data_IF_435609808863
#
_entry.id   IF_435609808863
#
_cell.length_a   1.000
_cell.length_b   1.000
_cell.length_c   1.000
_cell.angle_alpha   90.00
_cell.angle_beta   90.00
_cell.angle_gamma   90.00
#
_symmetry.space_group_name_H-M   'P 1'
#
loop_
_entity.id
_entity.type
_entity.pdbx_description
1 polymer ?
#
# COMPACT_ATOMS: atom_id res chain seq x y z
N UNK A 1 25.78 -21.01 -1.17
CA UNK A 1 25.20 -20.19 -1.67
C UNK A 1 24.00 -20.45 -2.10
N UNK A 2 22.93 -20.23 -2.54
CA UNK A 2 21.39 -20.70 -3.06
C UNK A 2 21.61 -20.07 -4.52
N UNK A 3 21.52 -21.11 -5.16
CA UNK A 3 21.32 -20.38 -6.92
C UNK A 3 20.45 -19.80 -7.18
N UNK A 4 20.24 -18.77 -7.93
CA UNK A 4 18.90 -17.78 -8.14
C UNK A 4 17.95 -18.39 -9.14
N UNK A 5 16.63 -18.96 -8.95
CA UNK A 5 15.73 -19.13 -9.65
C UNK A 5 15.09 -17.71 -10.35
N UNK A 6 15.21 -18.13 -11.82
CA UNK A 6 15.28 -17.33 -12.74
C UNK A 6 13.97 -17.91 -13.44
N UNK A 7 13.07 -16.77 -13.85
CA UNK A 7 11.85 -17.27 -14.47
C UNK A 7 11.42 -15.92 -15.50
N UNK A 8 11.20 -16.57 -16.57
CA UNK A 8 10.68 -15.49 -17.83
C UNK A 8 9.07 -15.08 -17.23
N UNK A 9 8.60 -13.19 -17.55
CA UNK A 9 7.24 -13.28 -17.86
C UNK A 9 6.07 -14.04 -18.27
N UNK A 10 6.75 -15.11 -19.12
CA UNK A 10 5.77 -15.65 -19.98
C UNK A 10 5.34 -16.81 -18.81
N UNK A 11 6.53 -17.49 -18.29
CA UNK A 11 6.43 -18.49 -17.19
C UNK A 11 5.60 -18.05 -16.17
N UNK A 12 5.45 -16.37 -15.60
CA UNK A 12 4.94 -16.35 -14.56
C UNK A 12 3.26 -16.75 -15.05
N UNK A 13 2.93 -15.45 -16.35
CA UNK A 13 2.07 -15.31 -16.60
C UNK A 13 0.70 -16.83 -17.02
N UNK A 14 1.86 -17.95 -17.62
CA UNK A 14 1.10 -19.33 -17.82
C UNK A 14 0.95 -20.53 -16.62
N UNK A 15 1.97 -19.79 -15.66
CA UNK A 15 1.79 -20.68 -14.39
C UNK A 15 2.58 -21.57 -13.99
N UNK A 16 3.40 -22.02 -15.36
CA UNK A 16 4.67 -22.95 -15.38
C UNK A 16 5.70 -23.04 -14.19
N UNK A 17 6.00 -21.29 -14.12
CA UNK A 17 6.81 -21.24 -13.29
C UNK A 17 6.72 -21.89 -11.35
N UNK A 18 5.82 -21.63 -10.97
CA UNK A 18 4.98 -22.61 -10.01
C UNK A 18 5.93 -24.18 -9.80
N UNK A 19 5.59 -24.38 -10.88
CA UNK A 19 6.44 -26.18 -11.33
C UNK A 19 7.75 -26.15 -10.60
N UNK A 20 8.65 -24.83 -11.55
CA UNK A 20 9.70 -25.21 -11.42
C UNK A 20 10.08 -24.34 -9.94
N UNK A 21 9.76 -23.47 -9.02
CA UNK A 21 9.76 -23.03 -8.04
C UNK A 21 9.33 -24.21 -6.93
N UNK A 22 8.38 -25.13 -6.77
CA UNK A 22 8.10 -26.18 -6.39
C UNK A 22 9.31 -27.31 -6.07
N UNK A 23 9.57 -27.51 -7.34
CA UNK A 23 10.88 -28.38 -7.57
C UNK A 23 12.19 -28.18 -6.40
N UNK A 24 12.44 -26.90 -6.83
CA UNK A 24 13.46 -25.91 -5.86
C UNK A 24 13.38 -26.24 -4.87
N UNK A 25 12.23 -25.66 -4.34
CA UNK A 25 12.09 -25.38 -2.99
C UNK A 25 12.01 -26.95 -2.10
N UNK A 26 11.18 -28.06 -2.69
CA UNK A 26 11.66 -29.20 -2.65
C UNK A 26 12.89 -30.06 -2.07
N UNK A 27 13.92 -29.16 -3.26
CA UNK A 27 15.28 -29.67 -3.43
C UNK A 27 16.20 -28.59 -2.27
N UNK A 28 14.99 -27.78 -0.95
CA UNK A 28 16.34 -27.29 -0.28
C UNK A 28 16.03 -25.72 -0.51
N UNK A 29 16.26 -25.53 -1.75
CA UNK A 29 16.79 -24.64 -2.59
C UNK A 29 15.46 -22.99 -2.49
N UNK A 30 14.95 -22.96 -1.29
CA UNK A 30 13.38 -21.97 -0.24
C UNK A 30 14.21 -20.70 -1.03
N UNK A 31 14.06 -19.89 -2.25
CA UNK A 31 14.23 -18.71 -2.24
C UNK A 31 13.34 -17.60 -3.16
N UNK A 32 13.29 -16.45 -3.16
CA UNK A 32 12.48 -16.01 -4.12
C UNK A 32 12.95 -15.99 -5.31
N UNK A 33 11.67 -16.26 -6.62
CA UNK A 33 12.27 -16.63 -7.79
C UNK A 33 12.38 -14.95 -7.87
N UNK A 34 13.37 -14.87 -9.74
CA UNK A 34 13.95 -13.53 -10.25
C UNK A 34 12.77 -13.51 -11.48
N UNK A 35 12.84 -12.28 -12.24
CA UNK A 35 12.02 -12.29 -13.65
C UNK A 35 12.87 -11.84 -14.54
N UNK A 36 13.34 -12.08 -15.23
CA UNK A 36 13.89 -11.68 -16.37
C UNK A 36 13.06 -11.17 -17.41
N UNK A 37 13.17 -9.57 -17.45
CA UNK A 37 12.81 -8.66 -18.39
C UNK A 37 12.03 -9.29 -19.81
N UNK A 38 11.37 -9.35 -20.19
CA UNK A 38 10.93 -9.32 -21.36
C UNK A 38 10.26 -8.17 -21.93
N UNK A 39 10.17 -7.52 -23.10
CA UNK A 39 9.23 -6.87 -23.83
C UNK A 39 8.02 -7.17 -23.61
N UNK A 40 6.74 -6.43 -23.45
CA UNK A 40 5.26 -6.78 -23.38
C UNK A 40 4.81 -6.14 -24.92
N UNK A 41 5.42 -5.61 -25.45
CA UNK A 41 4.71 -5.28 -26.51
C UNK A 41 3.24 -4.35 -26.84
N UNK A 42 2.77 -3.72 -25.46
CA UNK A 42 2.59 -2.72 -24.96
C UNK A 42 3.19 -1.26 -25.28
N UNK A 43 2.59 -0.64 -25.73
CA UNK A 43 2.81 0.98 -26.11
C UNK A 43 2.12 1.78 -25.29
N UNK A 44 1.01 1.28 -24.50
CA UNK A 44 0.31 2.64 -23.70
C UNK A 44 1.24 2.00 -22.10
N UNK A 45 1.24 0.81 -22.19
CA UNK A 45 1.89 0.85 -20.76
C UNK A 45 3.15 1.64 -20.86
N UNK A 46 3.64 1.46 -22.05
CA UNK A 46 5.58 1.67 -21.75
C UNK A 46 5.41 3.61 -22.03
N UNK A 47 4.46 4.12 -22.50
CA UNK A 47 4.10 5.54 -22.40
C UNK A 47 4.28 6.43 -20.84
N UNK A 48 2.92 5.24 -20.17
CA UNK A 48 2.37 5.27 -18.76
C UNK A 48 3.42 5.79 -18.25
N UNK A 49 4.22 4.33 -17.77
CA UNK A 49 5.75 3.60 -17.22
C UNK A 49 6.81 5.05 -17.55
N UNK A 50 7.48 5.94 -18.85
CA UNK A 50 7.89 7.08 -18.98
C UNK A 50 7.27 8.01 -18.90
N UNK A 51 5.93 7.99 -18.40
CA UNK A 51 5.66 9.64 -17.78
C UNK A 51 5.34 9.63 -16.49
N UNK A 52 5.35 8.42 -15.82
CA UNK A 52 5.72 8.20 -14.41
C UNK A 52 7.13 8.38 -13.64
N UNK A 53 7.96 8.10 -13.96
CA UNK A 53 9.32 8.16 -14.05
C UNK A 53 9.75 9.62 -14.35
N UNK A 54 9.85 10.33 -15.62
CA UNK A 54 10.02 11.77 -15.91
C UNK A 54 9.19 12.83 -15.06
N UNK A 55 7.55 12.47 -14.27
CA UNK A 55 7.24 12.99 -13.31
C UNK A 55 7.23 12.84 -11.78
N UNK A 56 8.08 11.86 -11.44
CA UNK A 56 9.27 11.27 -10.36
C UNK A 56 10.34 12.44 -10.45
N UNK A 57 10.83 12.17 -11.46
CA UNK A 57 11.93 13.23 -11.55
C UNK A 57 13.45 12.68 -10.67
N UNK A 58 13.27 11.46 -10.02
CA UNK A 58 14.12 11.16 -8.96
C UNK A 58 14.90 10.40 -9.24
N UNK A 59 14.59 9.51 -10.80
CA UNK A 59 15.45 8.31 -11.38
C UNK A 59 16.76 9.13 -11.98
N UNK A 60 17.69 8.86 -11.72
CA UNK A 60 19.21 8.81 -12.68
C UNK A 60 20.00 7.50 -13.06
N UNK A 61 20.60 7.97 -14.27
CA UNK A 61 21.56 7.35 -14.98
C UNK A 61 22.70 7.16 -13.26
N UNK A 62 23.23 5.79 -13.52
CA UNK A 62 23.92 5.45 -11.70
C UNK A 62 23.12 5.15 -10.81
N UNK A 63 22.03 4.79 -10.46
CA UNK A 63 21.17 4.77 -10.00
C UNK A 63 20.47 3.36 -10.10
N UNK A 64 20.40 2.37 -8.88
CA UNK A 64 19.69 0.98 -8.61
C UNK A 64 18.28 1.03 -8.58
N UNK A 65 17.70 -0.21 -9.23
CA UNK A 65 16.09 -0.40 -8.72
C UNK A 65 15.41 -1.72 -8.21
N UNK A 66 15.18 -1.85 -7.39
CA UNK A 66 14.50 -3.57 -7.12
C UNK A 66 12.94 -3.68 -7.80
N UNK A 67 12.36 -4.20 -8.41
CA UNK A 67 11.18 -3.99 -8.51
C UNK A 67 10.06 -5.11 -7.71
N UNK A 68 9.34 -5.23 -7.35
CA UNK A 68 8.43 -6.31 -6.26
C UNK A 68 7.19 -6.51 -6.88
N UNK A 69 7.16 -7.42 -7.80
CA UNK A 69 6.36 -8.12 -8.59
C UNK A 69 5.71 -9.46 -8.38
N UNK A 70 4.21 -9.16 -8.32
CA UNK A 70 3.68 -10.72 -8.41
C UNK A 70 3.04 -10.92 -9.70
N UNK A 71 2.50 -12.01 -10.18
CA UNK A 71 1.66 -12.66 -11.26
C UNK A 71 1.40 -11.21 -12.04
N UNK A 72 -0.13 -10.68 -11.22
CA UNK A 72 -0.59 -9.87 -12.08
C UNK A 72 -0.07 -8.96 -12.18
N UNK A 73 0.84 -8.25 -12.12
CA UNK A 73 1.22 -7.59 -12.34
C UNK A 73 2.99 -7.41 -13.39
N UNK A 74 3.13 -8.56 -13.53
CA UNK A 74 4.33 -8.82 -14.01
C UNK A 74 4.90 -8.31 -15.43
N UNK A 75 4.03 -8.26 -16.47
CA UNK A 75 3.87 -7.01 -17.39
C UNK A 75 4.37 -5.93 -17.04
N UNK A 76 3.77 -4.76 -16.13
CA UNK A 76 4.32 -3.72 -15.73
C UNK A 76 5.49 -3.86 -15.07
N UNK A 77 6.14 -4.54 -14.37
CA UNK A 77 7.10 -4.75 -13.87
C UNK A 77 8.62 -5.42 -14.88
N UNK A 78 8.13 -5.82 -15.88
CA UNK A 78 9.09 -6.07 -17.52
C UNK A 78 9.49 -4.75 -18.06
N UNK A 79 8.31 -4.30 -17.90
CA UNK A 79 8.52 -3.45 -19.11
C UNK A 79 8.98 -1.68 -18.56
N UNK A 80 8.85 -2.08 -16.64
CA UNK A 80 9.42 -0.97 -16.32
C UNK A 80 11.10 -1.48 -15.96
N UNK A 81 11.32 -2.39 -16.14
CA UNK A 81 12.59 -2.65 -15.87
C UNK A 81 13.27 -2.19 -16.89
N UNK A 82 13.10 -2.68 -18.48
CA UNK A 82 13.30 -2.61 -19.87
C UNK A 82 13.75 -0.90 -19.79
N UNK A 83 12.61 -0.44 -19.11
CA UNK A 83 12.59 1.31 -19.33
C UNK A 83 13.69 1.93 -18.03
N UNK A 84 14.09 1.33 -17.45
CA UNK A 84 14.99 2.07 -16.25
C UNK A 84 16.14 1.41 -16.87
N UNK A 85 16.37 0.58 -17.13
CA UNK A 85 17.86 -0.54 -18.00
C UNK A 85 17.90 0.49 -18.90
N UNK A 86 17.30 0.69 -20.01
CA UNK A 86 17.44 1.93 -20.95
C UNK A 86 18.13 3.23 -20.29
N UNK A 87 17.71 3.47 -19.46
CA UNK A 87 17.51 4.86 -19.22
C UNK A 87 19.63 4.78 -17.91
N UNK A 88 19.71 3.43 -17.92
CA UNK A 88 21.22 3.68 -17.52
C UNK A 88 20.92 2.94 -15.93
N UNK A 89 19.90 2.61 -15.27
CA UNK A 89 19.73 2.05 -13.96
C UNK A 89 19.60 1.00 -14.61
N UNK A 90 20.52 0.04 -13.32
CA UNK A 90 20.62 -1.17 -12.93
C UNK A 90 19.16 -1.81 -12.43
N UNK A 91 18.47 -2.83 -13.35
CA UNK A 91 17.09 -2.70 -12.15
C UNK A 91 16.89 -4.86 -12.15
N UNK A 92 16.65 -4.66 -11.11
CA UNK A 92 15.96 -6.29 -10.49
C UNK A 92 14.60 -6.43 -10.57
N UNK A 93 14.60 -7.50 -10.91
CA UNK A 93 12.93 -8.21 -10.31
C UNK A 93 12.57 -9.09 -9.78
N UNK A 94 11.96 -9.14 -8.52
CA UNK A 94 11.90 -10.07 -7.53
C UNK A 94 10.26 -10.46 -7.71
N UNK A 95 10.32 -11.53 -7.54
CA UNK A 95 8.35 -12.01 -7.08
C UNK A 95 8.07 -11.98 -5.52
N UNK A 96 7.07 -11.27 -5.49
CA UNK A 96 6.35 -11.08 -4.51
C UNK A 96 4.93 -11.74 -4.95
N UNK A 97 5.11 -12.65 -3.34
CA UNK A 97 3.92 -13.37 -3.32
C UNK A 97 2.95 -13.07 -2.30
N UNK A 98 2.79 -11.46 -1.78
CA UNK A 98 2.25 -10.85 -0.84
C UNK A 98 0.28 -11.17 -1.67
N UNK A 99 0.50 -11.04 -3.55
CA UNK A 99 -0.64 -11.02 -3.88
C UNK A 99 -0.85 -12.36 -4.42
N UNK A 100 -0.15 -13.26 -4.87
CA UNK A 100 0.18 -14.98 -5.13
C UNK A 100 -0.98 -15.89 -3.95
N UNK A 101 -1.51 -15.22 -3.05
CA UNK A 101 -1.75 -16.59 -1.93
C UNK A 101 -1.81 -17.70 -2.52
N UNK A 102 -2.45 -17.90 -3.23
CA UNK A 102 -2.88 -19.64 -3.49
C UNK A 102 -1.66 -20.46 -3.95
N UNK A 103 -0.41 -19.52 -4.87
CA UNK A 103 0.95 -19.87 -5.50
C UNK A 103 1.28 -20.13 -4.34
N UNK A 104 1.63 -19.40 -2.90
CA UNK A 104 2.27 -19.67 -2.10
C UNK A 104 1.72 -20.76 -1.00
N UNK A 105 0.36 -20.90 -1.19
CA UNK A 105 -0.25 -21.60 -0.73
C UNK A 105 0.39 -23.24 -1.25
N UNK A 106 0.11 -23.16 -2.29
CA UNK A 106 0.79 -24.33 -3.20
C UNK A 106 2.27 -24.68 -2.92
N UNK A 107 2.96 -23.78 -3.00
CA UNK A 107 4.60 -23.94 -2.49
C UNK A 107 4.67 -24.54 -1.06
N UNK A 108 4.17 -24.06 -0.33
CA UNK A 108 4.08 -24.71 1.30
C UNK A 108 3.24 -25.98 1.72
N UNK A 109 2.40 -26.46 0.48
CA UNK A 109 1.87 -27.85 0.42
C UNK A 109 2.71 -28.64 0.05
N UNK A 110 3.37 -28.14 -1.26
CA UNK A 110 4.13 -28.97 -2.00
C UNK A 110 5.50 -29.57 -1.08
N UNK A 111 6.11 -28.19 -0.89
CA UNK A 111 7.46 -28.14 0.25
C UNK A 111 7.36 -29.51 1.34
N UNK A 112 6.09 -28.54 2.00
CA UNK A 112 6.08 -29.17 3.53
C UNK A 112 4.83 -30.22 3.80
N UNK A 113 4.69 -29.95 2.97
CA UNK A 113 2.96 -30.86 3.02
C UNK A 113 1.87 -30.20 4.04
N UNK A 114 1.53 -30.23 5.43
CA UNK A 114 0.36 -29.80 6.63
C UNK A 114 0.61 -28.00 6.90
N UNK A 115 0.64 -27.12 5.89
CA UNK A 115 0.81 -25.83 5.75
C UNK A 115 1.00 -25.16 7.36
N UNK A 116 -0.22 -25.95 8.02
CA UNK A 116 -0.15 -24.94 9.58
C UNK A 116 0.58 -25.43 10.28
N UNK A 117 1.36 -26.23 10.31
CA UNK A 117 2.72 -26.64 10.79
C UNK A 117 4.28 -26.37 10.65
N UNK A 118 3.95 -24.98 9.60
CA UNK A 118 5.26 -24.43 8.97
C UNK A 118 5.58 -23.00 9.65
N UNK A 119 6.81 -23.37 9.93
CA UNK A 119 7.39 -21.97 10.98
C UNK A 119 8.18 -21.18 10.05
N UNK A 120 7.68 -19.84 10.45
CA UNK A 120 9.33 -18.99 9.77
C UNK A 120 10.53 -19.05 9.45
N UNK A 121 10.73 -19.98 10.77
CA UNK A 121 12.54 -20.45 10.61
C UNK A 121 13.08 -21.45 9.15
N UNK A 122 11.43 -22.01 8.81
CA UNK A 122 11.42 -23.18 7.80
C UNK A 122 11.89 -21.70 6.60
N UNK A 123 11.70 -21.05 6.49
CA UNK A 123 11.04 -19.88 5.35
C UNK A 123 12.72 -18.60 5.98
N UNK A 124 13.55 -18.91 6.32
CA UNK A 124 14.83 -18.38 6.52
C UNK A 124 15.43 -17.67 4.90
N UNK A 125 15.52 -18.38 3.53
CA UNK A 125 16.16 -18.74 2.52
C UNK A 125 15.30 -17.73 2.11
N UNK A 126 13.58 -17.54 2.23
CA UNK A 126 13.39 -16.27 1.48
C UNK A 126 13.26 -14.83 2.57
N UNK A 127 13.39 -14.81 3.98
CA UNK A 127 13.91 -13.74 4.78
C UNK A 127 15.16 -13.39 4.08
N UNK A 128 16.44 -14.40 3.66
CA UNK A 128 18.01 -13.83 2.85
C UNK A 128 17.40 -13.69 1.72
N UNK A 129 16.49 -13.68 0.93
CA UNK A 129 16.48 -13.22 -0.14
C UNK A 129 15.92 -11.28 -0.65
N UNK A 130 15.36 -11.30 0.17
CA UNK A 130 14.78 -10.40 1.13
C UNK A 130 15.99 -9.31 1.10
N UNK A 131 16.58 -9.98 2.49
CA UNK A 131 17.91 -9.02 2.58
C UNK A 131 18.85 -8.88 1.54
N UNK A 132 18.99 -9.81 0.61
CA UNK A 132 20.25 -9.66 -0.34
C UNK A 132 19.33 -8.34 -1.48
N UNK A 133 17.74 -8.15 -1.83
CA UNK A 133 17.49 -7.67 -2.71
C UNK A 133 17.66 -6.02 -1.89
N UNK A 134 17.42 -6.11 -0.70
CA UNK A 134 17.35 -4.96 0.26
C UNK A 134 18.81 -4.39 0.55
N UNK A 135 19.83 -5.59 0.81
CA UNK A 135 21.14 -4.98 0.14
C UNK A 135 22.13 -4.39 -0.41
N UNK A 136 21.81 -4.91 -2.11
CA UNK A 136 21.75 -4.74 -3.10
C UNK A 136 21.52 -2.99 -3.65
N UNK A 137 20.62 -2.79 -3.20
CA UNK A 137 20.00 -1.39 -2.87
C UNK A 137 20.33 -0.30 -1.61
N UNK A 138 21.10 -0.78 -0.76
CA UNK A 138 21.85 -0.05 0.56
C UNK A 138 23.53 -0.24 -0.12
N UNK A 139 23.88 -1.08 -0.81
CA UNK A 139 25.42 -0.54 -1.16
C UNK A 139 25.49 0.69 -1.61
N UNK A 140 24.58 0.59 -2.85
CA UNK A 140 24.56 1.56 -4.37
C UNK A 140 24.21 2.95 -3.96
N UNK A 141 23.52 3.33 -2.55
CA UNK A 141 23.72 4.47 -1.99
C UNK A 141 22.68 5.35 -3.33
N UNK A 142 21.56 4.62 -3.66
CA UNK A 142 20.87 5.67 -4.77
C UNK A 142 19.86 4.83 -5.37
N UNK A 143 19.13 4.60 -4.57
CA UNK A 143 18.14 3.20 -5.05
C UNK A 143 16.57 3.12 -4.48
N UNK A 144 15.87 2.64 -5.46
CA UNK A 144 14.67 2.87 -5.95
C UNK A 144 13.92 1.64 -5.52
N UNK A 145 12.91 1.95 -4.69
CA UNK A 145 11.92 0.58 -4.58
C UNK A 145 10.56 0.16 -5.42
N UNK A 146 10.20 -0.40 -6.35
CA UNK A 146 9.02 -0.56 -6.98
C UNK A 146 8.00 -1.20 -6.82
N UNK A 147 6.82 -1.25 -6.79
CA UNK A 147 5.80 -2.24 -5.97
C UNK A 147 4.84 -1.82 -7.66
N UNK A 148 4.36 -2.89 -8.46
CA UNK A 148 3.16 -2.56 -9.35
C UNK A 148 2.39 -3.47 -8.46
N UNK A 149 1.00 -2.82 -8.19
CA UNK A 149 0.37 -4.05 -7.55
C UNK A 149 -0.69 -4.23 -8.45
N UNK A 150 -1.55 -5.37 -8.28
CA UNK A 150 -2.80 -5.44 -8.86
C UNK A 150 -4.11 -5.81 -8.05
N UNK A 151 -5.22 -5.71 -8.35
CA UNK A 151 -6.55 -5.99 -7.10
C UNK A 151 -5.82 -8.20 -7.67
N UNK A 152 -6.39 -8.58 -6.20
CA UNK A 152 -6.08 -9.82 -6.34
C UNK A 152 -7.30 -10.79 -6.01
N UNK A 153 -7.05 -11.76 -6.03
CA UNK A 153 -8.88 -12.45 -5.76
C UNK A 153 -9.41 -12.84 -3.33
N UNK A 154 -10.07 -12.74 -4.13
CA UNK A 154 -10.61 -12.60 -2.07
C UNK A 154 -9.73 -14.03 -1.40
N UNK A 155 -8.98 -13.18 -0.15
CA UNK A 155 -8.33 -14.22 0.34
C UNK A 155 -9.28 -15.34 1.18
N UNK A 156 -9.08 -16.47 1.02
CA UNK A 156 -10.23 -17.40 1.13
C UNK A 156 -9.34 -18.13 2.71
N UNK A 157 -10.35 -18.40 3.52
CA UNK A 157 -9.86 -18.24 4.78
C UNK A 157 -8.81 -19.76 4.86
N UNK A 158 -8.70 -20.36 3.70
CA UNK A 158 -7.52 -21.41 3.80
C UNK A 158 -6.49 -21.01 4.06
N UNK A 159 -5.84 -19.65 3.10
CA UNK A 159 -4.72 -18.61 3.05
C UNK A 159 -4.42 -17.77 3.86
N UNK A 160 -5.32 -17.84 5.08
CA UNK A 160 -5.08 -17.13 6.03
C UNK A 160 -3.83 -17.02 6.49
N UNK A 161 -3.35 -18.25 6.79
CA UNK A 161 -1.89 -18.91 7.93
C UNK A 161 -0.97 -18.48 7.02
N UNK A 162 -0.76 -19.23 5.59
CA UNK A 162 0.37 -18.76 4.71
C UNK A 162 0.33 -16.89 4.26
N UNK A 163 -0.81 -16.27 4.45
CA UNK A 163 -0.72 -15.08 4.13
C UNK A 163 0.92 -14.28 4.90
N UNK A 164 -0.14 -14.47 6.29
CA UNK A 164 0.31 -14.30 7.62
C UNK A 164 1.50 -14.49 7.86
N UNK A 165 2.08 -15.82 7.53
CA UNK A 165 3.72 -16.10 7.28
C UNK A 165 4.23 -15.65 6.33
N UNK A 166 3.90 -15.07 5.03
CA UNK A 166 4.21 -14.71 3.99
C UNK A 166 5.27 -13.08 4.81
N UNK A 167 3.85 -12.24 4.96
CA UNK A 167 4.05 -11.29 5.96
C UNK A 167 5.27 -11.06 6.80
N UNK A 168 5.19 -11.96 8.00
CA UNK A 168 6.40 -12.27 8.72
C UNK A 168 7.77 -12.18 8.20
N UNK A 169 7.47 -12.88 7.31
CA UNK A 169 8.57 -13.06 6.49
C UNK A 169 9.37 -11.93 5.64
N UNK A 170 8.34 -11.07 5.39
CA UNK A 170 8.77 -9.78 4.90
C UNK A 170 9.20 -9.04 5.87
N UNK A 171 8.82 -8.74 6.41
CA UNK A 171 8.71 -8.25 8.07
C UNK A 171 10.03 -8.14 8.53
N UNK A 172 10.44 -9.47 8.64
CA UNK A 172 11.73 -10.09 8.86
C UNK A 172 12.93 -9.43 8.17
N UNK A 173 12.26 -10.15 6.79
CA UNK A 173 13.66 -9.78 5.29
C UNK A 173 13.60 -8.57 5.52
N UNK A 174 12.76 -7.40 5.23
CA UNK A 174 12.50 -5.98 5.28
C UNK A 174 12.53 -5.20 6.11
N UNK A 175 12.81 -5.74 7.27
CA UNK A 175 13.02 -4.95 8.42
C UNK A 175 14.28 -3.43 8.51
N UNK A 176 15.32 -3.86 7.76
CA UNK A 176 16.13 -2.64 7.84
C UNK A 176 15.78 -1.13 6.81
N UNK A 177 14.42 -1.68 5.89
CA UNK A 177 13.61 -0.46 4.63
C UNK A 177 13.70 0.38 5.54
N UNK A 178 12.92 0.93 6.74
CA UNK A 178 12.29 1.90 7.38
C UNK A 178 13.67 2.94 7.59
N UNK A 179 14.74 1.88 8.08
CA UNK A 179 15.85 3.00 8.54
C UNK A 179 16.28 3.86 7.44
N UNK A 180 16.32 2.72 6.03
CA UNK A 180 17.14 2.84 4.54
C UNK A 180 16.21 4.53 4.29
N UNK A 181 14.76 4.16 4.41
CA UNK A 181 14.08 5.71 4.03
C UNK A 181 14.20 6.79 4.67
N UNK A 182 14.86 6.20 5.90
CA UNK A 182 14.84 7.60 7.10
C UNK A 182 16.37 8.71 6.28
N UNK A 183 17.10 7.35 6.29
CA UNK A 183 18.48 8.06 6.44
C UNK A 183 19.02 8.21 4.40
N UNK A 184 17.49 8.40 3.67
CA UNK A 184 17.63 8.64 2.63
C UNK A 184 18.28 8.10 1.63
N UNK A 185 18.81 6.92 1.62
CA UNK A 185 19.56 5.33 0.96
C UNK A 185 18.37 5.23 -0.13
N UNK A 186 16.96 5.00 0.46
CA UNK A 186 16.35 4.59 -0.89
C UNK A 186 15.36 6.20 -0.96
N UNK A 187 16.00 6.39 -2.49
CA UNK A 187 15.15 7.45 -2.97
C UNK A 187 13.78 7.69 -3.07
N UNK A 188 13.10 6.25 -3.66
CA UNK A 188 11.81 6.22 -3.80
C UNK A 188 11.09 5.23 -3.69
N UNK A 189 9.82 5.47 -3.28
CA UNK A 189 8.90 3.45 -2.27
C UNK A 189 7.68 4.13 -3.13
N UNK A 190 8.20 3.31 -4.22
CA UNK A 190 6.59 3.85 -5.30
C UNK A 190 5.71 2.33 -5.82
N UNK A 191 4.74 3.16 -5.46
CA UNK A 191 3.37 1.58 -5.02
C UNK A 191 2.69 1.96 -6.44
N UNK A 192 2.51 1.21 -7.62
CA UNK A 192 1.76 1.57 -8.76
C UNK A 192 0.67 0.37 -8.92
N UNK A 193 -0.34 0.95 -9.35
CA UNK A 193 -1.97 0.15 -9.54
C UNK A 193 -1.80 -0.27 -10.86
N UNK A 194 -1.50 -1.42 -10.85
CA UNK A 194 -1.35 -2.62 -12.23
C UNK A 194 -3.26 -2.79 -13.05
N UNK A 195 -3.59 -2.49 -13.30
CA UNK A 195 -5.31 -2.62 -13.95
C UNK A 195 -5.43 -4.08 -14.53
N UNK A 196 -6.40 -4.63 -13.58
CA UNK A 196 -6.40 -6.45 -13.70
C UNK A 196 -8.63 -6.64 -14.15
N UNK A 197 -8.31 -7.64 -14.97
CA UNK A 197 -10.00 -8.02 -14.90
C UNK A 197 -10.73 -7.97 -13.89
N UNK A 198 -9.87 -8.84 -13.10
CA UNK A 198 -10.71 -8.60 -11.51
C UNK A 198 -11.26 -7.06 -11.25
N UNK A 199 -10.92 -6.12 -11.35
CA UNK A 199 -11.27 -4.63 -10.96
C UNK A 199 -12.78 -4.74 -12.30
N UNK A 200 -12.27 -4.86 -13.49
CA UNK A 200 -13.34 -4.50 -14.30
C UNK A 200 -14.61 -5.32 -14.06
N UNK A 201 -14.27 -6.73 -13.59
CA UNK A 201 -15.27 -7.96 -13.37
C UNK A 201 -16.26 -7.21 -11.72
N UNK A 202 -15.57 -6.75 -10.89
CA UNK A 202 -16.14 -5.99 -9.76
C UNK A 202 -16.81 -4.73 -10.00
N UNK A 203 -16.33 -3.94 -10.55
CA UNK A 203 -17.14 -2.23 -11.18
C UNK A 203 -18.17 -2.68 -12.14
N UNK A 204 -18.38 -3.28 -13.06
CA UNK A 204 -19.04 -4.06 -13.74
C UNK A 204 -20.68 -4.71 -12.94
N UNK A 205 -20.07 -5.56 -11.46
CA UNK A 205 -21.22 -5.90 -10.57
C UNK A 205 -22.90 -5.60 -10.62
N UNK A 206 -22.16 -3.98 -10.22
CA UNK A 206 -23.53 -2.71 -9.77
C UNK A 206 -23.57 -2.40 -10.70
N UNK A 207 -23.42 -2.30 -11.94
CA UNK A 207 -22.93 -1.11 -12.95
C UNK A 207 -24.63 -1.67 -14.12
N UNK A 208 -25.06 -0.77 -14.86
CA UNK A 208 -26.52 -0.97 -15.67
C UNK A 208 -25.31 -1.60 -17.20
N UNK A 209 -25.82 -2.57 -17.48
CA UNK A 209 -25.41 -2.89 -18.82
C UNK A 209 -23.95 -1.97 -19.89
N UNK A 210 -25.02 -0.88 -19.97
CA UNK A 210 -24.81 0.16 -21.26
C UNK A 210 -23.39 1.07 -20.09
N UNK A 211 -22.96 0.71 -18.91
CA UNK A 211 -21.85 1.55 -18.15
C UNK A 211 -21.00 0.53 -18.19
N UNK A 212 -21.16 -0.79 -18.63
CA UNK A 212 -19.89 -1.80 -18.45
C UNK A 212 -18.51 -1.54 -19.20
N UNK A 213 -17.24 -1.63 -18.16
CA UNK A 213 -16.35 -1.25 -18.90
C UNK A 213 -15.42 -2.15 -19.25
N UNK A 214 -14.99 -2.19 -20.31
CA UNK A 214 -13.86 -3.13 -20.88
C UNK A 214 -12.26 -2.87 -20.19
N UNK A 215 -11.52 -4.59 -20.11
CA UNK A 215 -10.08 -4.03 -19.82
C UNK A 215 -9.08 -3.12 -20.11
N UNK A 216 -9.51 -2.78 -21.35
CA UNK A 216 -8.87 -1.84 -21.90
C UNK A 216 -9.32 -0.24 -21.57
N UNK A 217 -10.77 -0.13 -21.77
CA UNK A 217 -11.11 1.20 -21.41
C UNK A 217 -10.75 1.69 -19.62
N UNK A 218 -10.88 0.14 -18.69
CA UNK A 218 -10.10 0.59 -17.42
C UNK A 218 -9.28 0.90 -17.10
N UNK A 219 -8.22 0.05 -17.90
CA UNK A 219 -6.68 0.98 -18.24
C UNK A 219 -6.36 2.18 -18.53
N UNK A 220 -6.73 2.34 -19.95
CA UNK A 220 -6.10 3.98 -20.80
C UNK A 220 -6.97 4.61 -19.52
N UNK A 221 -8.13 4.45 -18.62
CA UNK A 221 -8.52 5.46 -17.18
C UNK A 221 -7.73 5.07 -15.94
N UNK A 222 -7.34 4.35 -15.89
CA UNK A 222 -6.14 4.61 -14.93
C UNK A 222 -4.88 4.92 -15.56
N UNK A 223 -4.12 4.85 -16.61
CA UNK A 223 -2.95 4.96 -17.03
C UNK A 223 -3.18 6.75 -17.12
N UNK A 224 -4.70 7.22 -17.33
CA UNK A 224 -4.73 8.34 -17.71
C UNK A 224 -4.65 9.40 -16.04
N UNK A 225 -5.21 8.76 -15.01
CA UNK A 225 -5.09 8.79 -13.80
C UNK A 225 -3.34 8.78 -13.48
N UNK A 226 -2.75 8.17 -13.65
CA UNK A 226 -1.16 8.05 -13.13
C UNK A 226 -0.56 9.52 -14.17
N UNK A 227 -1.12 9.09 -15.04
CA UNK A 227 -0.23 11.05 -16.00
C UNK A 227 -0.75 12.23 -15.78
N UNK A 228 -1.27 12.34 -14.48
CA UNK A 228 -1.81 13.24 -13.82
C UNK A 228 -0.50 14.05 -12.85
N UNK A 229 0.33 15.28 -13.72
CA UNK A 229 1.62 16.09 -13.30
C UNK A 229 1.45 16.31 -11.61
N UNK A 230 2.64 16.81 -11.02
CA UNK A 230 3.06 17.14 -9.70
C UNK A 230 2.28 18.49 -9.53
N UNK A 231 2.69 19.41 -10.31
CA UNK A 231 2.22 20.46 -10.26
C UNK A 231 0.30 20.82 -10.36
N UNK A 232 0.09 20.07 -11.13
CA UNK A 232 -1.65 19.84 -11.26
C UNK A 232 -2.52 19.37 -10.28
N UNK A 233 -1.51 18.71 -10.02
CA UNK A 233 -2.39 17.66 -8.31
C UNK A 233 -2.58 18.61 -7.33
N UNK A 234 -1.00 19.38 -7.29
CA UNK A 234 -1.07 20.55 -6.19
C UNK A 234 -1.92 21.58 -6.45
N UNK A 235 -1.95 21.82 -7.52
CA UNK A 235 -2.53 23.29 -7.89
C UNK A 235 -4.36 23.02 -7.49
N UNK A 236 -4.69 21.67 -7.78
CA UNK A 236 -5.83 21.00 -7.18
C UNK A 236 -5.96 21.14 -6.13
N UNK A 237 -5.40 20.46 -5.11
CA UNK A 237 -5.30 20.19 -3.73
C UNK A 237 -5.30 21.79 -3.11
N UNK A 238 -4.32 22.97 -3.50
CA UNK A 238 -4.41 24.36 -3.16
C UNK A 238 -5.40 24.73 -3.25
N UNK A 239 -6.89 24.23 -4.06
CA UNK A 239 -7.46 24.71 -4.60
C UNK A 239 -8.88 24.50 -3.46
N UNK A 240 -8.39 23.54 -2.97
CA UNK A 240 -9.67 23.21 -1.59
C UNK A 240 -9.79 23.66 -0.03
N UNK A 241 -10.75 23.93 0.12
CA UNK A 241 -11.24 24.49 2.07
C UNK A 241 -10.50 23.83 2.86
N UNK A 242 -10.52 22.66 2.52
CA UNK A 242 -10.62 21.39 3.55
C UNK A 242 -8.78 21.36 3.32
N UNK A 243 -8.34 21.54 2.13
CA UNK A 243 -6.71 21.75 2.47
C UNK A 243 -6.06 22.98 3.41
N UNK A 244 -6.81 23.90 2.83
CA UNK A 244 -6.31 25.39 3.57
C UNK A 244 -6.75 25.03 4.85
N UNK A 245 -7.52 25.01 5.41
CA UNK A 245 -8.25 24.64 6.73
C UNK A 245 -6.96 23.61 7.67
N UNK A 246 -6.70 22.44 6.87
CA UNK A 246 -5.77 21.45 7.00
C UNK A 246 -4.43 22.49 7.61
N UNK A 247 -3.91 22.94 5.90
CA UNK A 247 -2.66 23.75 6.27
C UNK A 247 -2.71 24.95 7.41
N UNK A 248 -3.84 25.23 7.39
CA UNK A 248 -3.74 26.83 8.73
C UNK A 248 -3.69 25.50 10.13
N UNK A 249 -3.90 25.09 10.38
CA UNK A 249 -4.10 24.22 11.57
C UNK A 249 -2.77 23.76 11.90
N UNK A 250 -1.67 22.89 10.84
CA UNK A 250 -0.33 23.28 11.01
C UNK A 250 0.21 23.90 11.21
N UNK A 251 0.16 25.12 10.45
CA UNK A 251 0.71 26.38 10.82
C UNK A 251 0.69 27.12 12.61
N UNK A 252 -0.74 27.05 12.65
CA UNK A 252 -1.15 27.67 13.42
C UNK A 252 -1.84 27.31 14.77
N UNK A 253 -2.05 26.33 14.53
CA UNK A 253 -2.77 25.23 15.48
C UNK A 253 -4.17 25.23 15.31
N UNK A 254 -4.97 24.76 16.22
CA UNK A 254 -6.09 24.64 16.05
C UNK A 254 -6.92 23.40 16.47
N UNK A 255 -8.53 22.63 16.71
CA UNK A 255 -8.67 21.49 16.49
C UNK A 255 -9.50 21.80 15.19
N UNK A 256 -8.80 20.76 14.14
CA UNK A 256 -9.98 20.32 13.18
C UNK A 256 -10.64 19.05 13.44
N UNK A 257 -12.26 19.56 12.77
CA UNK A 257 -13.59 18.70 13.07
C UNK A 257 -13.97 18.36 11.86
N UNK A 258 -13.19 17.06 11.36
CA UNK A 258 -14.03 16.00 10.25
C UNK A 258 -15.19 15.68 10.37
N UNK A 259 -16.11 15.83 9.68
CA UNK A 259 -17.57 15.18 9.58
C UNK A 259 -18.21 14.70 8.10
N UNK A 260 -19.11 13.99 8.09
CA UNK A 260 -19.71 13.34 7.55
C UNK A 260 -21.37 13.15 7.84
N UNK A 261 -22.31 13.01 6.67
CA UNK A 261 -23.54 12.88 6.72
C UNK A 261 -24.03 11.49 7.58
N UNK A 262 -23.00 10.39 7.49
CA UNK A 262 -23.11 9.33 7.63
C UNK A 262 -23.55 8.86 9.40
N UNK A 263 -23.18 10.28 10.28
CA UNK A 263 -22.42 10.02 11.72
C UNK A 263 -20.97 10.17 11.66
N UNK A 264 -20.20 10.01 10.87
CA UNK A 264 -18.71 10.35 10.93
C UNK A 264 -18.17 11.48 11.91
N UNK A 265 -17.36 11.86 12.84
CA UNK A 265 -17.23 12.79 13.45
C UNK A 265 -15.48 12.65 14.37
N UNK A 266 -14.77 12.96 13.95
CA UNK A 266 -13.27 12.91 14.24
C UNK A 266 -12.99 14.58 14.72
N UNK A 267 -12.40 14.67 15.58
CA UNK A 267 -11.99 16.02 16.22
C UNK A 267 -10.18 15.36 16.43
N UNK A 268 -9.46 16.18 15.66
CA UNK A 268 -7.65 15.83 15.37
C UNK A 268 -6.99 17.13 15.87
N UNK A 269 -5.96 17.52 15.70
CA UNK A 269 -4.73 18.20 15.47
C UNK A 269 -3.31 17.69 14.81
N UNK A 270 -2.93 19.18 13.94
CA UNK A 270 -2.03 18.87 13.42
C UNK A 270 -0.84 20.06 13.77
N UNK A 271 -0.65 20.71 14.27
CA UNK A 271 0.26 21.87 14.86
C UNK A 271 1.62 21.35 14.99
N UNK A 272 2.11 22.20 13.91
CA UNK A 272 3.71 21.87 13.12
C UNK A 272 3.87 20.47 12.76
N UNK A 273 3.10 20.06 11.42
CA UNK A 273 3.30 18.34 11.38
C UNK A 273 3.03 18.85 9.49
N UNK A 274 3.96 18.12 8.81
CA UNK A 274 3.96 18.54 7.66
C UNK A 274 2.68 17.98 6.15
N UNK A 275 1.86 19.08 5.92
CA UNK A 275 0.80 18.33 4.86
C UNK A 275 1.27 17.73 3.59
N UNK A 276 1.26 16.77 3.38
CA UNK A 276 2.20 16.11 2.40
C UNK A 276 1.36 15.47 1.31
N UNK A 277 1.53 16.10 0.20
CA UNK A 277 0.67 15.45 -1.14
C UNK A 277 1.58 14.53 -1.54
N UNK A 278 0.50 13.54 -1.66
CA UNK A 278 0.55 12.14 -2.19
C UNK A 278 1.57 11.75 -3.91
N UNK A 279 1.87 12.92 -4.19
CA UNK A 279 2.92 13.09 -5.35
C UNK A 279 4.09 13.94 -5.29
N UNK A 280 5.39 12.98 -4.60
CA UNK A 280 6.13 13.96 -4.64
C UNK A 280 6.76 14.50 -5.80
N UNK A 281 7.63 15.49 -5.36
CA UNK A 281 8.66 16.41 -6.09
C UNK A 281 10.14 15.86 -5.49
N UNK A 282 11.03 16.26 -6.19
CA UNK A 282 12.29 15.99 -5.49
C UNK A 282 12.25 17.40 -4.79
N UNK A 283 12.40 17.50 -3.48
CA UNK A 283 13.08 18.23 -2.55
C UNK A 283 11.93 18.44 -1.57
N UNK A 284 10.62 18.51 -1.58
CA UNK A 284 9.81 18.84 -1.08
C UNK A 284 8.27 18.62 -1.33
N UNK A 285 7.24 17.34 -0.10
CA UNK A 285 6.82 16.57 -0.60
C UNK A 285 5.09 17.37 0.12
N UNK A 286 5.87 18.58 0.71
CA UNK A 286 5.07 19.53 1.62
C UNK A 286 4.48 20.13 1.47
N UNK A 287 3.07 20.90 1.09
CA UNK A 287 2.86 21.94 0.46
C UNK A 287 2.12 23.51 1.60
N UNK A 288 1.71 24.12 1.09
CA UNK A 288 1.02 25.55 1.88
C UNK A 288 1.89 25.96 2.73
N UNK A 289 3.67 25.74 2.62
CA UNK A 289 4.35 26.26 3.40
C UNK A 289 5.08 25.62 4.76
N UNK A 290 4.28 24.70 4.93
CA UNK A 290 4.46 23.57 6.01
C UNK A 290 5.48 22.73 5.73
N UNK A 291 6.22 22.69 7.10
CA UNK A 291 7.27 21.47 7.47
C UNK A 291 7.61 21.01 6.34
N UNK A 292 8.76 21.05 5.71
CA UNK A 292 9.59 20.39 4.89
C UNK A 292 9.73 19.03 5.11
N UNK A 293 8.99 18.32 3.92
CA UNK A 293 9.28 16.80 4.31
C UNK A 293 9.96 16.16 3.11
N UNK A 294 11.08 15.93 3.44
CA UNK A 294 12.22 15.46 1.83
C UNK A 294 12.07 13.97 1.42
N UNK A 295 11.38 12.86 1.70
CA UNK A 295 11.10 11.65 1.82
C UNK A 295 9.93 12.14 0.53
N UNK A 296 10.50 10.80 -0.42
CA UNK A 296 9.42 10.61 -1.73
C UNK A 296 8.80 9.71 -1.81
N UNK A 297 7.13 10.21 -1.58
CA UNK A 297 6.06 8.84 -1.80
C UNK A 297 5.73 9.45 -2.99
N UNK A 298 5.71 8.15 -4.21
CA UNK A 298 5.06 8.55 -5.16
C UNK A 298 4.19 7.09 -5.50
N UNK A 299 3.17 7.36 -4.50
CA UNK A 299 1.56 6.57 -5.33
C UNK A 299 0.87 7.06 -6.53
N UNK A 300 0.76 5.90 -7.17
CA UNK A 300 0.60 5.92 -8.82
C UNK A 300 -0.69 5.49 -8.93
N UNK A 301 -1.94 5.81 -8.92
CA UNK A 301 -2.11 7.27 -9.63
C UNK A 301 -2.46 7.91 -8.10
N UNK A 302 -2.00 9.65 -7.87
CA UNK A 302 -2.34 10.09 -6.86
C UNK A 302 -3.39 10.93 -6.44
N UNK A 303 -3.85 11.05 -5.76
CA UNK A 303 -5.32 10.92 -5.32
C UNK A 303 -5.52 12.00 -3.75
N UNK A 304 -4.29 11.89 -2.69
CA UNK A 304 -4.40 12.00 -1.56
C UNK A 304 -3.97 13.58 -1.20
N UNK A 305 -3.86 14.40 -0.02
CA UNK A 305 -3.53 15.07 1.17
C UNK A 305 -3.70 14.65 2.25
N UNK A 306 -2.37 14.37 3.25
CA UNK A 306 -2.53 13.57 4.22
C UNK A 306 -1.68 13.88 4.64
N UNK A 307 -1.76 13.63 6.52
CA UNK A 307 -0.96 14.34 7.31
C UNK A 307 -1.27 13.19 8.71
N UNK A 308 -0.54 13.46 9.48
CA UNK A 308 0.09 12.71 10.73
C UNK A 308 -0.86 13.26 12.14
N UNK A 309 -1.85 13.04 12.80
CA UNK A 309 -2.07 13.35 13.10
C UNK A 309 -1.63 13.64 14.99
N UNK A 310 -1.97 14.27 15.88
CA UNK A 310 -0.96 14.14 16.99
C UNK A 310 -1.49 13.16 17.93
N UNK A 311 -0.11 12.26 18.15
CA UNK A 311 -0.63 10.86 18.62
C UNK A 311 -1.98 10.54 20.16
N UNK A 312 -1.91 11.68 20.77
CA UNK A 312 -2.63 11.62 22.22
C UNK A 312 -3.26 12.53 21.78
N UNK A 313 -3.93 13.34 20.41
CA UNK A 313 -4.91 13.97 20.03
C UNK A 313 -6.31 13.39 19.34
N UNK A 314 -7.37 13.16 19.36
CA UNK A 314 -8.26 12.46 18.91
C UNK A 314 -9.28 11.99 19.31
N UNK A 315 -10.61 12.33 19.21
CA UNK A 315 -11.92 11.83 19.72
C UNK A 315 -13.04 11.49 18.34
N UNK A 316 -13.77 10.55 18.77
CA UNK A 316 -15.12 10.86 17.74
C UNK A 316 -15.11 9.03 17.39
N UNK A 317 -15.51 9.07 16.36
CA UNK A 317 -16.40 7.84 15.59
C UNK A 317 -15.79 7.91 14.30
N UNK A 318 -15.47 6.90 13.90
CA UNK A 318 -15.22 7.13 12.01
C UNK A 318 -16.39 6.02 11.71
N UNK A 319 -16.68 6.47 10.40
CA UNK A 319 -17.56 4.97 9.99
C UNK A 319 -17.73 4.74 8.64
N UNK A 320 -17.32 3.51 7.97
CA UNK A 320 -16.77 3.28 7.19
C UNK A 320 -17.68 2.47 6.78
N UNK A 321 -17.74 2.95 4.83
CA UNK A 321 -19.74 2.36 4.12
C UNK A 321 -19.04 1.28 3.24
N UNK A 322 -17.18 1.24 3.20
CA UNK A 322 -16.33 0.18 2.40
C UNK A 322 -16.07 -0.99 2.49
N UNK A 323 -16.21 -2.00 2.19
CA UNK A 323 -15.90 -3.33 2.73
C UNK A 323 -14.26 -3.33 2.44
N UNK A 324 -13.28 -3.76 3.59
CA UNK A 324 -12.25 -3.78 3.22
C UNK A 324 -11.63 -5.43 3.64
N UNK A 325 -10.67 -5.72 2.12
CA UNK A 325 -9.62 -6.95 2.37
C UNK A 325 -7.87 -6.81 3.11
N UNK A 326 -8.24 -7.54 3.81
CA UNK A 326 -7.05 -7.59 4.77
C UNK A 326 -6.42 -9.07 4.24
N UNK A 327 -5.32 -9.34 5.20
CA UNK A 327 -4.38 -10.25 4.78
C UNK A 327 -4.91 -11.39 5.56
N UNK A 328 -5.86 -11.12 6.52
CA UNK A 328 -6.81 -12.31 7.33
C UNK A 328 -8.13 -12.69 6.72
N UNK A 329 -8.63 -11.68 6.23
CA UNK A 329 -10.14 -12.02 5.61
C UNK A 329 -10.79 -10.56 4.92
N UNK A 330 -12.10 -10.36 4.95
CA UNK A 330 -12.92 -9.48 4.78
C UNK A 330 -13.31 -8.81 5.70
N UNK A 331 -13.72 -7.40 6.10
CA UNK A 331 -13.71 -6.75 6.61
C UNK A 331 -15.48 -6.40 5.75
N UNK A 332 -16.61 -6.60 6.34
CA UNK A 332 -17.98 -6.56 5.55
C UNK A 332 -18.63 -4.99 6.30
N UNK A 333 -18.98 -4.10 5.83
CA UNK A 333 -19.19 -3.03 5.67
C UNK A 333 -20.54 -2.93 6.16
N UNK A 334 -21.27 -1.98 6.87
CA UNK A 334 -20.13 -1.18 7.77
C UNK A 334 -19.89 -1.06 8.99
N UNK A 335 -19.23 -0.64 9.13
CA UNK A 335 -18.16 -1.08 10.41
C UNK A 335 -17.72 0.17 10.95
N UNK A 336 -17.15 0.74 12.37
CA UNK A 336 -16.92 1.37 12.86
C UNK A 336 -15.96 1.71 13.95
N UNK A 337 -15.11 2.52 14.09
CA UNK A 337 -13.70 2.50 15.03
C UNK A 337 -13.87 3.70 16.00
N UNK A 338 -13.87 3.17 17.00
CA UNK A 338 -14.49 4.72 18.15
C UNK A 338 -12.80 5.18 18.36
N UNK A 339 -12.53 6.38 18.77
CA UNK A 339 -11.20 7.19 18.84
C UNK A 339 -11.33 7.93 20.00
N UNK A 340 -10.60 7.87 21.09
CA UNK A 340 -9.96 8.24 22.37
C UNK A 340 -8.95 8.73 22.78
N UNK A 341 -8.17 9.81 22.84
CA UNK A 341 -6.99 10.36 22.81
C UNK A 341 -6.02 9.36 22.17
N UNK A 342 -6.40 10.17 20.48
CA UNK A 342 -5.90 9.66 19.50
C UNK A 342 -5.39 7.97 18.89
N UNK A 343 -6.17 7.07 19.74
CA UNK A 343 -6.32 5.87 20.66
C UNK A 343 -7.58 5.08 19.81
N UNK A 344 -7.37 4.29 18.63
CA UNK A 344 -8.75 3.16 18.26
C UNK A 344 -9.29 2.64 20.46
N UNK A 345 -10.50 2.56 21.00
CA UNK A 345 -10.77 1.77 21.97
C UNK A 345 -12.02 0.84 21.89
N UNK A 346 -12.84 1.33 20.76
CA UNK A 346 -13.46 0.28 20.34
C UNK A 346 -14.13 0.19 18.68
N UNK A 347 -14.39 -0.94 18.36
CA UNK A 347 -14.98 -1.32 17.09
C UNK A 347 -16.21 -2.28 17.11
N UNK A 348 -16.55 -1.77 15.87
CA UNK A 348 -18.01 -2.78 15.71
C UNK A 348 -17.99 -3.13 13.91
N UNK A 349 -18.60 -4.21 13.96
CA UNK A 349 -18.85 -4.43 12.39
C UNK A 349 -19.77 -5.74 12.12
N UNK A 350 -20.66 -5.81 11.17
CA UNK A 350 -21.65 -6.41 10.94
C UNK A 350 -22.21 -7.76 11.32
N UNK A 351 -20.62 -8.25 11.70
CA UNK A 351 -20.38 -9.84 12.31
C UNK A 351 -19.45 -9.91 12.89
N UNK A 352 -19.26 -11.29 13.47
CA UNK A 352 -18.17 -11.11 14.34
C UNK A 352 -16.72 -11.77 13.84
N UNK A 353 -16.50 -12.35 12.82
CA UNK A 353 -15.58 -12.40 12.12
C UNK A 353 -14.77 -11.13 12.05
N UNK A 354 -15.74 -10.33 11.02
CA UNK A 354 -15.41 -8.74 10.01
C UNK A 354 -14.78 -7.65 11.71
N UNK A 355 -15.55 -7.83 12.88
CA UNK A 355 -15.18 -7.24 14.00
C UNK A 355 -13.98 -7.90 14.52
N UNK A 356 -13.32 -9.53 14.49
CA UNK A 356 -12.48 -9.64 14.95
C UNK A 356 -11.27 -9.64 14.08
N UNK A 357 -11.26 -9.52 12.99
CA UNK A 357 -10.44 -8.95 12.15
C UNK A 357 -10.09 -7.45 12.21
N UNK A 358 -11.32 -6.53 12.55
CA UNK A 358 -10.57 -4.77 12.89
C UNK A 358 -10.32 -4.96 14.21
N UNK A 359 -10.65 -5.52 15.01
CA UNK A 359 -10.19 -5.51 16.28
C UNK A 359 -8.06 -6.58 16.63
N UNK A 360 -7.77 -6.98 15.29
CA UNK A 360 -6.73 -7.18 15.28
C UNK A 360 -5.36 -5.98 14.01
N UNK A 361 -6.59 -5.21 13.22
CA UNK A 361 -5.84 -4.09 12.75
C UNK A 361 -5.76 -2.92 13.36
N UNK A 362 -6.81 -2.40 13.96
CA UNK A 362 -6.88 -1.56 15.52
C UNK A 362 -6.25 -1.90 16.49
N UNK A 363 -5.20 -3.30 16.69
CA UNK A 363 -4.60 -3.34 17.62
C UNK A 363 -5.21 -3.58 19.04
N UNK A 364 -6.82 -3.66 19.60
CA UNK A 364 -7.30 -3.95 20.27
C UNK A 364 -7.35 -5.41 20.75
N UNK A 365 -6.97 -6.55 20.34
CA UNK A 365 -7.23 -7.91 19.97
C UNK A 365 -6.48 -8.48 18.95
N UNK A 366 -5.58 -9.65 19.36
CA UNK A 366 -5.16 -10.40 18.03
C UNK A 366 -6.02 -11.20 17.30
N UNK A 367 -6.43 -11.68 16.25
CA UNK A 367 -7.20 -12.14 15.86
C UNK A 367 -7.25 -13.55 15.98
N UNK A 368 -5.95 -14.29 16.55
CA UNK A 368 -5.64 -15.82 16.73
C UNK A 368 -5.73 -15.90 17.87
N UNK A 369 -6.09 -15.00 19.14
CA UNK A 369 -5.90 -14.93 20.40
C UNK A 369 -4.77 -15.20 20.97
N UNK A 370 -3.35 -14.91 20.11
CA UNK A 370 -1.92 -15.37 20.64
C UNK A 370 -1.76 -14.46 21.71
N UNK A 371 -1.03 -15.07 23.03
CA UNK A 371 -0.52 -14.57 24.12
C UNK A 371 0.48 -13.67 23.66
N UNK A 372 0.93 -12.20 23.42
CA UNK A 372 2.20 -11.95 22.62
C UNK A 372 2.42 -11.17 24.57
N UNK A 373 3.68 -11.30 24.26
CA UNK A 373 4.36 -10.42 25.58
C UNK A 373 5.33 -9.30 24.95
N UNK A 374 6.39 -8.63 25.90
CA UNK A 374 7.51 -7.53 25.78
C UNK A 374 7.42 -6.72 24.26
N UNK A 375 8.27 -6.86 23.56
CA UNK A 375 8.54 -5.29 22.36
C UNK A 375 7.35 -5.99 21.12
N UNK A 376 6.92 -7.18 21.39
CA UNK A 376 5.60 -8.06 20.77
C UNK A 376 4.55 -7.00 20.82
N UNK A 377 4.23 -7.37 22.17
CA UNK A 377 2.73 -6.86 22.46
C UNK A 377 2.75 -5.45 22.29
N UNK A 378 4.08 -4.64 22.68
CA UNK A 378 4.32 -3.06 22.27
C UNK A 378 4.38 -2.53 20.72
N UNK A 379 4.45 -3.51 19.97
CA UNK A 379 4.09 -3.22 18.42
C UNK A 379 2.57 -3.28 18.34
N UNK A 380 1.90 -4.32 18.47
CA UNK A 380 0.39 -4.92 18.24
C UNK A 380 -0.46 -3.80 18.71
N UNK A 381 -0.03 -3.40 20.08
CA UNK A 381 -0.76 -2.39 20.54
C UNK A 381 -0.52 -0.78 20.29
N UNK A 382 0.79 -0.96 19.36
CA UNK A 382 0.88 1.00 19.19
C UNK A 382 -0.29 0.62 17.16
N UNK A 383 -0.95 -0.03 17.23
CA UNK A 383 -1.75 -0.16 15.96
C UNK A 383 -3.52 0.63 16.37
N UNK A 384 -2.91 1.16 17.61
CA UNK A 384 -4.05 1.63 18.00
C UNK A 384 -4.08 3.24 17.81
N UNK A 385 -3.35 3.56 17.46
CA UNK A 385 -2.78 4.85 17.37
C UNK A 385 -3.28 5.19 15.62
N UNK A 386 -3.82 6.34 15.71
CA UNK A 386 -4.14 6.87 14.58
C UNK A 386 -2.98 7.51 14.12
N UNK A 387 -2.77 6.71 13.06
CA UNK A 387 -1.14 7.36 12.54
C UNK A 387 -1.29 8.16 11.05
N UNK A 388 -2.66 7.91 10.41
CA UNK A 388 -2.63 9.28 9.32
C UNK A 388 -4.02 9.90 9.33
N UNK A 389 -4.51 10.74 8.48
CA UNK A 389 -5.81 11.22 8.06
C UNK A 389 -5.51 11.82 6.47
N UNK A 390 -6.40 11.35 5.80
CA UNK A 390 -6.35 11.81 4.33
C UNK A 390 -7.31 11.95 3.63
N UNK A 391 -7.36 13.61 2.90
CA UNK A 391 -8.24 13.88 2.00
C UNK A 391 -8.07 13.43 1.00
N UNK A 392 -8.69 12.87 -0.25
CA UNK A 392 -8.65 12.37 -0.75
C UNK A 392 -10.01 12.02 -1.85
N UNK A 393 -9.74 11.30 -2.91
CA UNK A 393 -10.36 11.14 -4.39
C UNK A 393 -10.51 12.38 -5.13
N UNK A 394 -9.76 13.90 -5.25
CA UNK A 394 -9.80 14.83 -5.82
C UNK A 394 -8.95 14.35 -7.15
N UNK A 395 -7.87 13.68 -7.34
CA UNK A 395 -7.64 13.24 -8.93
C UNK A 395 -8.77 13.53 -10.28
N UNK A 396 -8.28 14.65 -10.80
CA UNK A 396 -8.53 15.07 -12.12
C UNK A 396 -9.90 14.11 -12.54
N UNK A 397 -9.14 12.90 -13.22
CA UNK A 397 -9.18 11.93 -14.02
C UNK A 397 -10.65 11.28 -13.72
N UNK A 398 -10.21 10.89 -11.85
CA UNK A 398 -11.55 10.07 -10.92
C UNK A 398 -12.35 10.82 -10.58
N UNK A 399 -12.02 12.08 -9.96
CA UNK A 399 -13.20 12.57 -9.60
C UNK A 399 -14.96 12.85 -10.41
N UNK A 400 -14.82 12.90 -11.64
CA UNK A 400 -16.09 12.73 -12.34
C UNK A 400 -17.11 11.93 -12.87
N UNK A 401 -16.22 10.57 -12.44
CA UNK A 401 -16.71 9.44 -12.17
C UNK A 401 -16.97 9.22 -10.61
N UNK A 402 -16.18 9.14 -9.94
CA UNK A 402 -16.76 8.80 -8.08
C UNK A 402 -17.92 9.88 -8.40
N UNK A 403 -18.46 11.17 -8.70
CA UNK A 403 -19.69 12.13 -8.46
C UNK A 403 -20.85 11.62 -9.08
N UNK A 404 -20.66 11.31 -10.61
CA UNK A 404 -21.26 10.29 -10.68
C UNK A 404 -21.62 8.98 -10.68
N UNK A 405 -21.04 8.34 -9.49
CA UNK A 405 -21.26 7.42 -8.58
C UNK A 405 -20.89 6.00 -9.98
N UNK A 406 -20.33 6.44 -11.11
CA UNK A 406 -19.86 5.18 -12.21
C UNK A 406 -18.78 4.63 -12.00
N UNK A 407 -17.64 5.26 -10.77
CA UNK A 407 -16.96 4.20 -9.43
C UNK A 407 -17.47 4.61 -8.29
N UNK A 408 -17.15 3.36 -8.03
CA UNK A 408 -17.51 3.42 -6.29
C UNK A 408 -16.93 2.64 -5.54
N UNK A 409 -16.26 2.67 -4.72
CA UNK A 409 -15.13 1.43 -3.45
C UNK A 409 -15.98 0.56 -3.83
N UNK A 410 -15.93 -0.54 -4.53
CA UNK A 410 -17.01 -2.17 -4.42
C UNK A 410 -15.29 -2.77 -4.43
N UNK A 411 -14.36 -2.74 -4.70
CA UNK A 411 -12.93 -3.60 -5.29
C UNK A 411 -12.91 -4.33 -3.59
N UNK A 412 -12.71 -3.53 -2.72
CA UNK A 412 -12.63 -4.50 -0.97
C UNK A 412 -11.29 -3.88 -1.56
N UNK A 413 -10.30 -3.74 -2.28
CA UNK A 413 -8.61 -3.43 -2.19
C UNK A 413 -8.03 -2.26 -1.98
N UNK A 414 -7.92 -2.27 -0.63
CA UNK A 414 -7.53 -0.49 -0.25
C UNK A 414 -6.31 0.39 -1.21
N UNK A 415 -5.37 -0.24 -1.71
CA UNK A 415 -4.94 0.99 -2.78
C UNK A 415 -5.51 1.10 -3.48
N UNK A 416 -6.66 0.78 -4.54
CA UNK A 416 -7.23 1.19 -5.56
C UNK A 416 -8.13 1.52 -4.77
N UNK A 417 -8.67 1.55 -3.71
CA UNK A 417 -9.82 2.33 -3.11
C UNK A 417 -9.83 3.16 -2.17
N UNK A 418 -8.78 3.36 -1.74
CA UNK A 418 -7.88 5.00 -1.36
C UNK A 418 -7.55 6.05 -2.17
N UNK A 419 -7.65 5.33 -3.45
CA UNK A 419 -7.56 6.52 -4.89
C UNK A 419 -9.04 7.10 -4.96
N UNK A 420 -9.81 6.63 -4.34
CA UNK A 420 -11.37 6.95 -4.53
C UNK A 420 -11.99 7.77 -3.55
N UNK A 421 -11.34 7.53 -1.93
CA UNK A 421 -12.31 8.13 -0.75
C UNK A 421 -11.26 8.30 0.16
N UNK A 422 -11.65 9.31 1.01
CA UNK A 422 -11.06 9.56 1.99
C UNK A 422 -10.33 8.44 2.78
N UNK A 423 -9.24 8.33 4.15
CA UNK A 423 -9.03 7.71 5.17
C UNK A 423 -8.80 7.59 5.92
N UNK A 424 -8.62 6.80 6.99
CA UNK A 424 -7.70 7.10 8.44
C UNK A 424 -7.22 5.85 8.60
N UNK A 425 -5.83 6.09 8.60
CA UNK A 425 -4.85 4.98 9.00
C UNK A 425 -4.31 4.88 10.24
N UNK A 426 -4.33 3.20 10.46
CA UNK A 426 -3.74 3.29 12.12
C UNK A 426 -2.37 2.45 12.18
N UNK A 427 -1.57 2.90 13.59
CA UNK A 427 -0.21 2.44 13.68
C UNK A 427 0.87 3.36 13.65
N UNK A 428 1.56 2.91 12.27
CA UNK A 428 3.25 3.45 12.35
C UNK A 428 2.87 5.26 11.65
N UNK A 429 3.55 5.78 12.44
CA UNK A 429 3.33 7.35 11.51
C UNK A 429 4.55 7.87 11.86
N UNK A 430 5.94 7.69 12.20
CA UNK A 430 7.38 8.30 12.24
C UNK A 430 7.74 8.42 10.81
N UNK A 431 7.29 7.63 9.63
CA UNK A 431 7.48 7.98 8.28
C UNK A 431 7.26 9.13 8.27
N UNK A 432 6.02 9.79 8.48
CA UNK A 432 5.42 11.11 8.17
C UNK A 432 5.99 12.09 9.23
N UNK A 433 6.59 11.75 10.07
CA UNK A 433 7.11 12.78 10.87
C UNK A 433 6.61 12.56 12.80
N UNK A 434 5.37 11.84 12.51
CA UNK A 434 4.78 11.02 13.95
C UNK A 434 5.86 10.66 14.95
N UNK A 435 5.01 9.90 15.87
CA UNK A 435 6.07 9.82 17.14
C UNK A 435 5.62 8.12 16.98
N UNK A 436 4.55 7.27 16.55
CA UNK A 436 4.68 5.77 16.29
C UNK A 436 5.59 5.23 15.45
N UNK A 437 6.64 4.07 16.14
CA UNK A 437 7.61 3.94 15.26
C UNK A 437 7.06 3.01 14.31
N UNK A 438 7.73 2.59 12.76
CA UNK A 438 7.83 2.01 12.12
C UNK A 438 7.72 0.09 12.62
N UNK A 439 8.77 0.17 13.78
CA UNK A 439 9.08 -1.22 14.67
C UNK A 439 9.42 -0.93 15.75
N UNK A 440 9.36 -1.43 16.67
CA UNK A 440 9.98 -2.31 18.04
C UNK A 440 10.39 -3.43 18.33
N UNK A 441 11.90 -3.41 18.56
CA UNK A 441 12.20 -4.85 19.16
C UNK A 441 12.47 -6.13 17.66
N UNK A 442 12.60 -5.51 16.42
CA UNK A 442 12.52 -6.13 15.45
C UNK A 442 11.12 -6.77 14.99
N UNK A 443 9.58 -6.58 15.76
CA UNK A 443 8.27 -6.58 15.30
C UNK A 443 7.64 -5.13 14.69
N UNK A 444 7.41 -5.22 13.66
CA UNK A 444 6.81 -3.99 12.94
C UNK A 444 5.62 -3.56 12.94
N UNK A 445 5.09 -2.54 13.29
CA UNK A 445 4.34 -1.58 13.64
C UNK A 445 3.54 -1.53 12.38
N UNK A 446 2.49 -2.11 11.83
CA UNK A 446 1.68 -1.85 10.58
C UNK A 446 1.30 -0.79 10.83
N UNK A 447 0.85 -0.60 9.54
CA UNK A 447 -0.18 0.42 9.04
C UNK A 447 -0.99 0.73 8.18
N UNK A 448 -2.23 0.58 8.34
CA UNK A 448 -3.36 0.34 8.10
C UNK A 448 -4.04 1.19 7.60
N UNK A 449 -4.88 1.31 6.67
CA UNK A 449 -5.71 2.07 5.73
C UNK A 449 -6.96 1.76 5.52
N UNK A 450 -7.54 2.79 6.46
CA UNK A 450 -9.01 2.19 6.05
C UNK A 450 -9.87 3.23 5.29
N UNK A 451 -10.51 3.19 4.13
CA UNK A 451 -11.28 3.85 2.98
C UNK A 451 -12.96 4.35 3.39
N UNK A 452 -12.84 5.78 3.25
CA UNK A 452 -14.14 6.62 3.64
C UNK A 452 -14.28 6.92 2.53
N UNK A 453 -16.08 7.76 2.81
CA UNK A 453 -16.45 8.32 1.35
C UNK A 453 -16.11 9.82 1.50
N UNK A 454 -16.23 10.62 -0.01
CA UNK A 454 -15.70 11.56 0.05
C UNK A 454 -16.05 13.03 0.02
N UNK A 455 -17.71 12.83 0.74
CA UNK A 455 -18.40 13.74 1.25
C UNK A 455 -18.48 14.61 2.56
N UNK A 456 -16.99 14.79 2.90
CA UNK A 456 -17.04 15.72 3.86
C UNK A 456 -16.99 16.80 4.22
N UNK A 457 -16.90 17.47 5.65
CA UNK A 457 -17.07 18.73 5.91
C UNK A 457 -15.54 19.04 6.88
N UNK A 458 -15.09 19.65 6.61
CA UNK A 458 -14.07 20.09 7.46
C UNK A 458 -13.85 21.38 8.02
N UNK A 459 -13.94 21.37 9.45
CA UNK A 459 -14.41 22.82 10.03
C UNK A 459 -12.66 22.95 11.12
N UNK A 460 -12.66 24.46 11.11
CA UNK A 460 -11.48 24.69 12.72
C UNK A 460 -12.21 25.23 13.57
N UNK A 461 -11.85 24.87 15.10
CA UNK A 461 -12.32 25.05 16.30
C UNK A 461 -11.33 25.90 16.86
#
# INVERSE_FOLDING_TARGET
MNESIDITVKQMKDGTWLDRVSYEWQNGNIALPKIIPEPTGQADLREVIETILDFNGSYKKGDVACIHASPVSADMASETAIVLQERGIPTEIIVGLREANEEFYKLLTDTFGDVSKVKIDALEGLVTSYKAALHTIEQEKNAHWIIPIGNTPKILKKYSYSSTLFEDVIHKGMSGLGKSREAGIVKSHDLWVNPTQLDVDCLNRNLPQKHHWTLQEWRKFVFNAMSVSGEEFERIAMGMEEVQLTIEASLNGGTLVYSREDGTHLEYKVEGRPILLGKGMVGNNSIGGTRSFFKRLTNQPNTEVFVAPIEDFGKGILIYTIPEQTAIGMIDAPYFISIYEGSAYNVSAPNEESERILKHYTGLKPYDDKKMTGDELKAFKLRKKLAEVAISGFNPVFLPYIKSGRIKPVLGFPMIEEKWGDHGAFGSNDFFEGKTPSSIGGYSVGHTDFIEGINRKIEMK
#
